data_IF_329695784190
#
_entry.id   IF_329695784190
#
_cell.length_a   1.000
_cell.length_b   1.000
_cell.length_c   1.000
_cell.angle_alpha   90.00
_cell.angle_beta   90.00
_cell.angle_gamma   90.00
#
_symmetry.space_group_name_H-M   'P 1'
#
loop_
_entity.id
_entity.type
_entity.pdbx_description
1 polymer ?
#
# COMPACT_ATOMS: atom_id res chain seq x y z
N UNK A 1 -0.15 -55.20 -13.98
CA UNK A 1 -0.33 -55.56 -13.12
C UNK A 1 -0.89 -54.26 -12.62
N UNK A 2 -1.77 -53.55 -12.74
CA UNK A 2 -3.35 -53.72 -12.61
C UNK A 2 -3.76 -53.71 -10.98
N UNK A 3 -4.77 -53.45 -10.78
CA UNK A 3 -5.88 -52.33 -11.03
C UNK A 3 -6.66 -51.89 -9.87
N UNK A 4 -7.22 -51.15 -9.92
CA UNK A 4 -8.83 -50.58 -9.88
C UNK A 4 -9.02 -50.88 -8.33
N UNK A 5 -10.14 -49.79 -7.98
CA UNK A 5 -10.98 -49.33 -8.42
C UNK A 5 -11.83 -48.26 -7.59
N UNK A 6 -12.10 -46.80 -7.73
CA UNK A 6 -13.51 -46.21 -7.69
C UNK A 6 -13.76 -45.72 -6.54
N UNK A 7 -14.52 -44.69 -6.14
CA UNK A 7 -15.55 -43.97 -6.88
C UNK A 7 -15.59 -42.84 -6.39
N UNK A 8 -15.24 -40.99 -6.77
CA UNK A 8 -16.03 -40.53 -7.47
C UNK A 8 -17.35 -39.61 -6.70
N UNK A 9 -17.05 -38.42 -6.61
CA UNK A 9 -18.07 -37.16 -6.41
C UNK A 9 -17.54 -36.33 -5.48
N UNK A 10 -17.07 -34.98 -6.06
CA UNK A 10 -17.70 -33.63 -7.67
C UNK A 10 -17.67 -33.14 -6.08
N UNK A 11 -18.19 -31.52 -6.42
CA UNK A 11 -18.12 -30.42 -6.08
C UNK A 11 -17.78 -30.03 -4.23
N UNK A 12 -17.51 -28.83 -4.58
CA UNK A 12 -17.09 -27.45 -4.94
C UNK A 12 -16.28 -26.50 -4.79
N UNK A 13 -15.55 -25.61 -5.54
CA UNK A 13 -15.19 -24.09 -5.49
C UNK A 13 -14.96 -23.50 -3.70
N UNK A 14 -13.72 -23.23 -3.33
CA UNK A 14 -13.49 -22.04 -4.45
C UNK A 14 -11.86 -22.01 -4.57
N UNK A 15 -10.91 -21.97 -5.51
CA UNK A 15 -9.86 -21.63 -6.01
C UNK A 15 -10.03 -20.43 -5.39
N UNK A 16 -9.41 -19.59 -4.48
CA UNK A 16 -8.64 -18.24 -4.48
C UNK A 16 -7.30 -18.14 -5.36
N UNK A 17 -7.80 -17.85 -6.46
CA UNK A 17 -6.97 -17.43 -8.24
C UNK A 17 -6.81 -16.17 -6.98
N UNK A 18 -6.43 -15.78 -6.11
CA UNK A 18 -5.12 -14.67 -6.48
C UNK A 18 -4.11 -14.93 -7.25
N UNK A 19 -4.56 -14.70 -8.51
CA UNK A 19 -4.00 -14.29 -9.61
C UNK A 19 -2.39 -13.92 -8.72
N UNK A 20 -1.60 -14.10 -8.48
CA UNK A 20 -0.05 -14.23 -8.34
C UNK A 20 0.38 -12.71 -8.67
N UNK A 21 -0.12 -11.35 -7.90
CA UNK A 21 0.49 -10.19 -8.02
C UNK A 21 1.83 -10.42 -7.28
N UNK A 22 2.92 -11.60 -7.87
CA UNK A 22 3.61 -11.17 -7.88
C UNK A 22 3.78 -9.77 -8.17
N UNK A 23 4.36 -9.02 -6.86
CA UNK A 23 5.22 -7.57 -7.31
C UNK A 23 5.92 -7.84 -7.91
N UNK A 24 5.76 -8.33 -9.55
CA UNK A 24 6.74 -8.46 -10.53
C UNK A 24 6.37 -6.98 -11.06
N UNK A 25 7.76 -5.70 -11.03
CA UNK A 25 7.69 -4.49 -11.88
C UNK A 25 7.16 -5.26 -13.54
N UNK A 26 6.16 -5.05 -13.71
CA UNK A 26 5.37 -4.84 -15.24
C UNK A 26 5.01 -3.35 -15.38
N UNK A 27 6.08 -2.78 -16.22
CA UNK A 27 6.18 -1.87 -16.81
C UNK A 27 4.82 -1.65 -17.90
N UNK A 28 3.63 -2.01 -17.68
CA UNK A 28 2.54 -1.69 -18.55
C UNK A 28 2.30 -0.25 -18.84
N UNK A 29 2.72 0.29 -20.01
CA UNK A 29 1.86 1.71 -21.06
C UNK A 29 0.42 1.62 -21.02
N UNK A 30 0.11 2.08 -20.25
CA UNK A 30 -1.57 2.09 -20.71
C UNK A 30 -1.67 3.49 -21.55
N UNK A 31 -2.12 3.53 -22.26
CA UNK A 31 -2.97 4.85 -23.34
C UNK A 31 -4.66 4.54 -23.55
N UNK A 32 -5.37 4.60 -23.08
CA UNK A 32 -6.81 5.51 -23.70
C UNK A 32 -7.64 6.21 -22.85
N UNK A 33 -8.67 6.33 -23.94
CA UNK A 33 -9.09 7.75 -23.69
C UNK A 33 -10.30 8.40 -22.98
N UNK A 34 -10.51 9.28 -23.01
CA UNK A 34 -11.77 10.27 -21.97
C UNK A 34 -13.45 9.90 -22.16
N UNK A 35 -13.37 9.61 -21.07
CA UNK A 35 -15.58 9.55 -21.00
C UNK A 35 -15.90 10.58 -19.68
N UNK A 36 -15.89 11.66 -19.99
CA UNK A 36 -16.99 12.21 -19.39
C UNK A 36 -18.31 11.89 -19.38
N UNK A 37 -18.79 11.27 -18.72
CA UNK A 37 -20.22 11.34 -18.51
C UNK A 37 -21.08 11.89 -17.27
N UNK A 38 -21.33 12.60 -16.94
CA UNK A 38 -22.25 13.42 -15.97
C UNK A 38 -23.39 12.67 -15.33
N UNK A 39 -23.75 11.76 -15.92
CA UNK A 39 -25.08 10.82 -15.34
C UNK A 39 -24.77 10.17 -13.88
N UNK A 40 -23.72 9.33 -13.59
CA UNK A 40 -23.19 8.95 -12.45
C UNK A 40 -23.61 9.49 -11.21
N UNK A 41 -23.43 11.08 -10.97
CA UNK A 41 -23.57 11.51 -10.04
C UNK A 41 -24.79 11.43 -8.88
N UNK A 42 -25.72 10.96 -9.23
CA UNK A 42 -27.14 10.87 -8.96
C UNK A 42 -27.52 9.47 -8.66
N UNK A 43 -26.95 8.64 -8.62
CA UNK A 43 -27.71 7.37 -8.12
C UNK A 43 -26.57 5.89 -7.49
N UNK A 44 -25.53 7.32 -6.60
CA UNK A 44 -24.71 6.32 -5.61
C UNK A 44 -25.66 5.91 -4.10
N UNK A 45 -25.79 5.15 -3.47
CA UNK A 45 -25.96 4.96 -1.94
C UNK A 45 -25.10 5.82 -1.28
N UNK A 46 -25.38 6.91 -0.65
CA UNK A 46 -24.30 7.29 1.11
C UNK A 46 -24.46 6.92 1.63
N UNK A 47 -23.10 6.45 2.37
CA UNK A 47 -23.00 5.68 3.75
C UNK A 47 -21.82 6.96 3.94
N UNK A 48 -22.46 7.42 5.17
CA UNK A 48 -21.39 8.90 5.86
C UNK A 48 -20.12 8.29 6.49
N UNK A 49 -20.14 6.84 6.79
CA UNK A 49 -18.66 6.52 7.40
C UNK A 49 -19.25 6.41 8.66
N UNK A 50 -18.82 6.29 9.99
CA UNK A 50 -18.65 6.29 11.67
C UNK A 50 -18.13 5.08 12.17
N UNK A 51 -18.15 4.87 13.62
CA UNK A 51 -17.84 3.75 13.94
C UNK A 51 -18.84 2.92 13.98
N UNK A 52 -18.57 1.17 13.59
CA UNK A 52 -19.44 0.04 13.75
C UNK A 52 -19.07 -0.74 14.64
N UNK A 53 -19.77 -0.42 15.47
CA UNK A 53 -19.88 -1.31 17.37
C UNK A 53 -21.25 -2.04 17.37
N UNK A 54 -20.73 -3.20 17.99
CA UNK A 54 -22.15 -4.72 18.08
C UNK A 54 -22.93 -4.78 17.00
N UNK A 55 -22.63 -4.66 16.01
CA UNK A 55 -23.39 -4.71 14.74
C UNK A 55 -22.81 -5.21 13.23
N UNK A 56 -23.84 -5.70 12.67
CA UNK A 56 -23.32 -6.42 11.42
C UNK A 56 -23.70 -5.23 10.60
N UNK A 57 -22.91 -4.53 9.54
CA UNK A 57 -23.26 -3.74 8.50
C UNK A 57 -23.00 -4.62 7.12
N UNK A 58 -23.76 -4.79 6.05
CA UNK A 58 -23.71 -4.98 4.86
C UNK A 58 -23.85 -4.12 3.85
N UNK A 59 -22.72 -4.18 3.09
CA UNK A 59 -23.02 -3.65 1.42
C UNK A 59 -23.25 -4.62 0.77
N UNK A 60 -24.93 -4.02 0.47
CA UNK A 60 -25.29 -5.33 -0.59
C UNK A 60 -25.44 -4.85 -1.64
N UNK A 61 -25.38 -5.46 -2.98
CA UNK A 61 -24.92 -5.68 -4.56
C UNK A 61 -26.78 -4.60 -4.90
N UNK A 62 -27.58 -4.85 -4.55
CA UNK A 62 -28.60 -3.97 -4.67
C UNK A 62 -28.73 -2.42 -4.81
N UNK A 63 -27.62 -2.14 -3.46
CA UNK A 63 -27.52 -0.38 -3.51
C UNK A 63 -26.10 -0.21 -4.00
N UNK A 64 -25.16 -0.69 -4.67
CA UNK A 64 -24.13 -0.74 -5.36
C UNK A 64 -24.65 0.46 -6.76
N UNK A 65 -23.66 1.97 -6.33
CA UNK A 65 -22.74 2.05 -6.19
C UNK A 65 -22.76 2.44 -4.73
N UNK A 66 -22.01 2.62 -3.53
CA UNK A 66 -21.70 3.11 -2.19
C UNK A 66 -20.89 4.43 -2.36
N UNK A 67 -20.83 5.67 -1.83
CA UNK A 67 -20.19 6.47 -1.89
C UNK A 67 -19.75 6.58 -0.27
N UNK A 68 -18.95 6.74 0.21
CA UNK A 68 -18.21 6.41 1.61
C UNK A 68 -17.55 7.86 1.72
N UNK A 69 -18.05 8.50 2.48
CA UNK A 69 -17.71 10.29 3.05
C UNK A 69 -16.96 10.50 4.33
N UNK A 70 -17.14 9.29 5.06
CA UNK A 70 -15.77 9.67 6.32
C UNK A 70 -15.28 8.22 6.68
N UNK A 71 -14.41 8.00 7.96
CA UNK A 71 -13.78 6.83 7.90
C UNK A 71 -14.68 6.06 8.46
N UNK A 72 -15.22 4.54 8.38
CA UNK A 72 -15.20 3.54 8.75
C UNK A 72 -14.46 3.05 9.70
N UNK A 73 -14.96 3.03 11.07
CA UNK A 73 -14.44 2.16 11.63
C UNK A 73 -15.08 0.97 11.89
N UNK A 74 -14.52 -0.45 11.75
CA UNK A 74 -15.12 -1.72 12.26
C UNK A 74 -14.74 -1.81 13.58
N UNK A 75 -15.38 -2.05 15.02
CA UNK A 75 -14.30 -2.21 16.29
C UNK A 75 -14.76 -3.64 16.57
N UNK A 76 -14.07 -4.18 17.71
CA UNK A 76 -14.09 -6.23 17.96
C UNK A 76 -15.33 -6.14 17.65
N UNK A 77 -16.15 -6.16 18.44
CA UNK A 77 -17.39 -6.85 18.39
C UNK A 77 -18.68 -6.35 17.23
N UNK A 78 -17.90 -6.04 15.83
CA UNK A 78 -19.10 -5.72 14.59
C UNK A 78 -18.10 -6.37 13.69
N UNK A 79 -19.13 -6.62 12.35
CA UNK A 79 -18.67 -7.34 11.34
C UNK A 79 -19.14 -6.17 9.78
N UNK A 80 -18.27 -6.14 9.39
CA UNK A 80 -18.62 -5.68 7.80
C UNK A 80 -18.32 -7.08 6.62
N UNK A 81 -19.32 -7.09 6.27
CA UNK A 81 -19.55 -7.75 4.94
C UNK A 81 -20.15 -7.23 3.84
N UNK A 82 -18.85 -7.29 2.53
CA UNK A 82 -18.77 -6.72 1.22
C UNK A 82 -19.89 -8.04 0.26
N UNK A 83 -20.92 -7.79 -0.15
CA UNK A 83 -21.64 -8.57 -0.68
C UNK A 83 -20.66 -8.60 -2.59
N UNK A 84 -20.12 -9.90 -3.28
CA UNK A 84 -20.06 -10.07 -4.26
C UNK A 84 -20.24 -8.80 -5.65
N UNK A 85 -19.18 -8.34 -6.32
CA UNK A 85 -20.12 -7.29 -7.46
C UNK A 85 -20.30 -5.99 -7.01
N UNK A 86 -20.21 -5.69 -5.75
CA UNK A 86 -20.65 -4.28 -5.35
C UNK A 86 -18.90 -3.57 -5.28
N UNK A 87 -19.77 -2.23 -5.30
CA UNK A 87 -18.30 -0.95 -5.64
C UNK A 87 -18.70 0.20 -5.03
N UNK A 88 -17.52 0.42 -4.32
CA UNK A 88 -17.32 1.64 -2.82
C UNK A 88 -16.64 2.56 -3.67
N UNK A 89 -17.17 3.70 -3.84
CA UNK A 89 -16.47 4.90 -3.79
C UNK A 89 -15.98 5.66 -2.70
N UNK A 90 -14.87 5.75 -2.59
CA UNK A 90 -14.28 6.61 -0.79
C UNK A 90 -13.62 7.73 -1.42
N UNK A 91 -14.23 8.83 -0.60
CA UNK A 91 -13.40 10.31 -0.84
C UNK A 91 -12.11 10.70 -0.24
N UNK A 92 -11.39 11.00 -1.11
CA UNK A 92 -9.78 11.55 -0.52
C UNK A 92 -9.46 11.67 1.05
N UNK A 93 -8.26 10.86 1.09
CA UNK A 93 -8.06 10.83 2.29
C UNK A 93 -9.06 9.81 3.69
N UNK A 94 -10.23 9.50 2.77
CA UNK A 94 -11.25 8.52 3.84
C UNK A 94 -10.47 6.94 3.90
N UNK A 95 -10.63 6.40 4.57
CA UNK A 95 -10.14 5.02 5.53
C UNK A 95 -11.07 4.16 6.00
N UNK A 96 -10.86 2.87 5.91
CA UNK A 96 -11.28 1.88 6.09
C UNK A 96 -10.32 1.38 7.21
N UNK A 97 -10.72 1.33 8.69
CA UNK A 97 -9.84 1.15 9.96
C UNK A 97 -10.85 -0.82 10.45
N UNK A 98 -9.92 -2.07 10.31
CA UNK A 98 -11.04 -3.29 10.45
C UNK A 98 -10.17 -3.58 12.12
N UNK A 99 -10.70 -3.73 13.33
CA UNK A 99 -10.48 -4.08 14.59
C UNK A 99 -11.58 -5.30 14.61
N UNK A 100 -13.01 -5.52 14.15
CA UNK A 100 -13.22 -6.59 13.88
C UNK A 100 -13.31 -7.93 13.30
N UNK A 101 -14.52 -7.90 12.25
CA UNK A 101 -14.57 -9.30 11.35
C UNK A 101 -14.64 -7.84 9.79
N UNK A 102 -13.89 -8.29 8.57
CA UNK A 102 -14.38 -7.66 7.69
C UNK A 102 -14.35 -8.96 6.33
N UNK A 103 -15.75 -9.33 5.51
CA UNK A 103 -15.95 -10.50 4.74
C UNK A 103 -16.45 -9.32 3.43
N UNK A 104 -14.87 -10.19 2.88
CA UNK A 104 -15.57 -9.85 1.36
C UNK A 104 -15.12 -10.88 0.46
N UNK A 105 -15.83 -11.42 -0.63
CA UNK A 105 -15.59 -12.99 -1.54
C UNK A 105 -16.14 -12.48 -2.38
N UNK A 106 -15.36 -11.52 -3.64
CA UNK A 106 -15.85 -11.81 -5.49
C UNK A 106 -15.68 -12.70 -5.87
N UNK A 107 -16.25 -13.07 -6.97
CA UNK A 107 -15.61 -13.58 -8.22
C UNK A 107 -15.26 -13.13 -9.54
N UNK A 108 -14.64 -13.75 -10.49
CA UNK A 108 -14.09 -13.27 -11.58
C UNK A 108 -15.05 -12.17 -12.39
N UNK A 109 -16.09 -12.56 -12.26
CA UNK A 109 -17.63 -11.80 -13.06
C UNK A 109 -18.35 -10.80 -12.12
N UNK A 110 -18.51 -10.61 -10.93
CA UNK A 110 -18.95 -9.79 -9.82
C UNK A 110 -17.60 -9.62 -8.73
N UNK A 111 -16.62 -8.60 -9.22
CA UNK A 111 -15.39 -8.07 -8.32
C UNK A 111 -16.29 -7.45 -7.53
N UNK A 112 -15.07 -7.25 -6.41
CA UNK A 112 -15.29 -6.24 -5.54
C UNK A 112 -14.73 -4.99 -5.99
N UNK A 113 -15.41 -3.70 -5.61
CA UNK A 113 -14.52 -2.48 -6.41
C UNK A 113 -14.37 -1.42 -5.65
N UNK A 114 -13.40 -1.02 -4.39
CA UNK A 114 -13.11 0.38 -4.00
C UNK A 114 -12.12 0.72 -4.54
N UNK A 115 -12.90 1.83 -4.29
CA UNK A 115 -11.89 2.71 -5.48
C UNK A 115 -12.14 4.41 -5.40
N UNK A 116 -11.36 5.49 -5.57
CA UNK A 116 -11.49 7.09 -4.81
C UNK A 116 -13.48 7.18 -5.48
N UNK A 117 -14.24 8.18 -5.02
CA UNK A 117 -14.91 9.29 -5.26
C UNK A 117 -14.66 10.17 -6.71
N UNK A 118 -13.56 10.72 -6.67
CA UNK A 118 -13.03 11.45 -7.88
C UNK A 118 -12.81 10.23 -8.80
N UNK A 119 -13.43 10.95 -10.23
CA UNK A 119 -12.90 10.45 -11.42
C UNK A 119 -11.89 11.20 -11.85
N UNK A 120 -10.63 9.72 -11.00
CA UNK A 120 -9.17 9.75 -11.64
C UNK A 120 -8.85 10.00 -12.51
N UNK A 121 -9.13 11.39 -13.25
CA UNK A 121 -8.59 12.06 -14.53
C UNK A 121 -7.26 11.64 -14.86
N UNK A 122 -6.80 10.76 -15.53
CA UNK A 122 -5.54 10.14 -15.40
C UNK A 122 -4.42 11.08 -14.65
N UNK A 123 -4.24 11.18 -13.73
CA UNK A 123 -2.44 11.81 -13.30
C UNK A 123 -1.63 10.73 -13.50
N UNK A 124 -0.90 11.04 -14.49
CA UNK A 124 0.34 10.20 -14.17
C UNK A 124 0.73 10.13 -13.29
N UNK A 125 0.79 8.51 -12.50
CA UNK A 125 1.18 8.28 -11.43
C UNK A 125 2.82 8.75 -11.78
N UNK A 126 3.74 9.53 -11.26
CA UNK A 126 4.78 9.57 -11.04
C UNK A 126 5.20 8.77 -9.98
N UNK A 127 6.03 7.78 -10.23
CA UNK A 127 6.60 6.77 -9.09
C UNK A 127 7.69 7.35 -8.13
N UNK A 128 7.69 7.48 -7.26
CA UNK A 128 8.98 8.23 -6.49
C UNK A 128 10.05 7.34 -6.78
N UNK A 129 11.05 7.76 -6.91
CA UNK A 129 12.76 7.06 -7.18
C UNK A 129 12.92 6.78 -5.49
N UNK A 130 12.29 6.50 -4.77
CA UNK A 130 12.27 6.01 -3.72
C UNK A 130 11.45 4.92 -3.31
N UNK A 131 11.84 4.05 -2.35
CA UNK A 131 10.88 2.75 -1.90
C UNK A 131 11.19 2.37 -0.45
N UNK A 132 10.28 1.69 0.22
CA UNK A 132 10.71 0.91 1.41
C UNK A 132 10.14 -1.02 1.19
N UNK A 133 11.08 -1.49 1.71
CA UNK A 133 11.10 -3.15 1.43
C UNK A 133 11.54 -4.07 2.52
N UNK A 134 10.80 -5.03 2.27
CA UNK A 134 11.22 -6.05 3.51
C UNK A 134 10.78 -5.35 4.58
N UNK A 135 10.10 -4.70 5.20
CA UNK A 135 9.23 -4.30 6.30
C UNK A 135 7.74 -4.49 6.87
N UNK A 136 7.32 -4.29 7.44
CA UNK A 136 6.23 -5.58 8.26
C UNK A 136 5.17 -4.60 7.86
N UNK A 137 5.28 -3.34 7.22
CA UNK A 137 4.40 -2.68 6.73
C UNK A 137 4.54 -1.94 5.51
N UNK A 138 3.56 -1.32 4.54
CA UNK A 138 4.01 -0.17 3.77
C UNK A 138 4.95 1.25 3.81
N UNK A 139 4.52 1.24 5.18
CA UNK A 139 5.06 2.23 5.75
C UNK A 139 6.17 2.39 6.29
N UNK A 140 6.70 1.07 6.48
CA UNK A 140 7.94 0.85 7.32
C UNK A 140 8.82 -0.08 6.34
N UNK A 141 10.08 0.15 6.44
CA UNK A 141 11.14 -0.76 5.45
C UNK A 141 12.35 -0.07 5.35
N UNK A 142 13.09 -0.93 4.65
CA UNK A 142 14.42 -1.11 3.93
C UNK A 142 14.56 0.23 3.12
N UNK A 143 15.21 1.71 2.90
CA UNK A 143 15.43 2.79 2.17
C UNK A 143 16.17 2.20 0.79
N UNK A 144 15.38 2.22 -0.26
CA UNK A 144 16.12 1.77 -1.92
C UNK A 144 16.02 3.20 -2.33
N UNK A 145 16.97 4.22 -3.13
CA UNK A 145 16.65 4.63 -3.62
C UNK A 145 17.08 4.08 -5.22
N UNK A 146 16.41 4.80 -6.17
CA UNK A 146 16.52 4.83 -7.60
C UNK A 146 17.76 5.42 -8.14
N UNK A 147 18.86 4.80 -8.23
CA UNK A 147 20.36 5.39 -8.84
C UNK A 147 20.39 4.95 -10.22
N UNK A 148 20.97 5.57 -11.13
CA UNK A 148 21.10 4.95 -12.56
C UNK A 148 20.37 3.90 -13.01
N UNK A 149 18.66 3.87 -12.82
CA UNK A 149 18.05 2.89 -13.30
C UNK A 149 17.85 1.62 -12.58
N UNK A 150 18.18 1.49 -11.41
CA UNK A 150 18.66 0.53 -10.66
C UNK A 150 18.44 1.06 -9.34
N UNK A 151 17.36 0.00 -8.39
CA UNK A 151 17.24 0.32 -6.99
C UNK A 151 18.48 -0.06 -6.27
N UNK A 152 19.05 0.97 -5.26
CA UNK A 152 20.02 0.64 -4.43
C UNK A 152 19.67 0.92 -2.99
N UNK A 153 19.51 -0.29 -2.09
CA UNK A 153 19.35 -0.12 -0.67
C UNK A 153 20.47 1.17 0.08
N UNK A 154 19.99 2.16 0.60
CA UNK A 154 21.07 2.66 1.29
C UNK A 154 21.29 2.46 2.50
N UNK A 155 23.09 2.44 2.34
CA UNK A 155 23.69 2.07 3.46
C UNK A 155 24.12 3.89 4.47
N UNK A 156 24.48 3.49 5.61
CA UNK A 156 24.82 4.72 6.47
C UNK A 156 25.87 4.29 7.27
N UNK A 157 26.91 5.19 7.59
CA UNK A 157 27.14 5.13 9.01
C UNK A 157 26.31 6.02 9.97
N UNK A 158 25.86 5.80 10.40
CA UNK A 158 24.25 5.68 11.37
C UNK A 158 24.27 6.88 12.41
N UNK A 159 25.20 8.01 12.22
CA UNK A 159 25.01 9.46 12.91
C UNK A 159 24.93 10.47 12.24
N UNK A 160 24.94 10.62 10.78
CA UNK A 160 24.72 12.02 10.14
C UNK A 160 23.35 12.03 9.08
N UNK A 161 22.52 10.59 8.87
CA UNK A 161 21.16 11.27 8.67
C UNK A 161 20.19 11.84 9.93
N UNK A 162 19.83 12.96 10.07
CA UNK A 162 19.05 13.61 10.99
C UNK A 162 17.90 13.45 10.71
N UNK A 163 16.36 14.14 11.31
CA UNK A 163 15.31 13.54 11.26
C UNK A 163 14.58 14.49 10.27
N UNK A 164 15.62 15.72 9.56
CA UNK A 164 15.24 16.47 8.33
C UNK A 164 15.58 15.54 7.25
N UNK A 165 16.21 14.67 6.80
CA UNK A 165 16.70 13.80 5.88
C UNK A 165 15.30 12.48 5.49
N UNK A 166 14.70 11.81 6.73
CA UNK A 166 14.32 10.99 7.10
C UNK A 166 12.46 11.17 6.43
N UNK A 167 12.82 13.16 7.11
CA UNK A 167 11.17 13.51 7.03
C UNK A 167 11.35 13.49 5.12
N UNK A 168 11.80 14.32 4.59
CA UNK A 168 12.27 14.14 3.22
C UNK A 168 12.29 12.83 2.72
N UNK A 169 12.57 11.85 3.09
CA UNK A 169 12.58 10.88 2.57
C UNK A 169 10.76 9.93 2.31
N UNK A 170 10.32 10.41 3.80
CA UNK A 170 9.11 10.34 3.97
C UNK A 170 8.19 10.79 2.97
N UNK A 171 8.57 12.45 2.99
CA UNK A 171 7.80 13.31 1.86
C UNK A 171 7.51 12.87 0.69
N UNK A 172 9.23 12.37 -0.02
CA UNK A 172 9.17 11.75 -1.05
C UNK A 172 8.15 10.98 -1.43
N UNK A 173 8.04 9.66 -0.31
CA UNK A 173 7.36 8.72 -0.87
C UNK A 173 5.57 8.96 -0.56
N UNK A 174 5.33 10.84 -0.29
CA UNK A 174 4.09 10.70 0.04
C UNK A 174 3.21 10.84 1.08
N UNK A 175 3.93 10.95 2.67
CA UNK A 175 3.96 10.61 3.87
C UNK A 175 4.61 12.22 4.65
N UNK A 176 3.91 12.49 5.78
CA UNK A 176 4.40 13.24 6.02
C UNK A 176 4.95 13.15 7.95
N UNK A 177 6.26 13.12 7.69
CA UNK A 177 7.23 12.46 9.28
C UNK A 177 7.13 11.50 8.76
N UNK A 178 8.31 10.68 10.29
CA UNK A 178 8.62 9.23 10.03
C UNK A 178 9.36 9.23 11.86
N UNK A 179 10.02 8.17 11.98
CA UNK A 179 11.28 7.95 12.32
C UNK A 179 12.04 6.93 12.07
N UNK A 180 13.16 6.37 12.55
CA UNK A 180 14.16 5.66 12.26
C UNK A 180 13.51 4.29 12.38
N UNK A 181 13.67 3.42 11.82
CA UNK A 181 13.17 2.15 11.97
C UNK A 181 14.10 1.10 12.20
N UNK A 182 15.06 1.65 12.26
CA UNK A 182 16.75 0.67 12.42
C UNK A 182 17.27 0.21 11.40
N UNK A 183 18.00 -0.88 11.77
CA UNK A 183 18.80 -1.41 10.34
C UNK A 183 18.54 -3.05 9.88
N UNK A 184 18.45 -3.00 8.04
CA UNK A 184 18.58 -4.23 7.68
C UNK A 184 19.72 -4.99 7.53
N UNK A 185 19.73 -6.16 7.64
CA UNK A 185 21.10 -6.98 7.23
C UNK A 185 20.93 -7.06 5.76
N UNK A 186 22.63 -7.11 4.97
CA UNK A 186 22.20 -6.98 3.71
C UNK A 186 21.86 -8.15 3.30
N UNK A 187 21.09 -7.92 1.98
CA UNK A 187 20.43 -8.76 1.15
C UNK A 187 21.35 -9.80 0.25
N UNK A 188 21.43 -11.00 0.07
CA UNK A 188 21.80 -11.59 -1.14
C UNK A 188 21.35 -11.84 -2.05
N UNK A 189 21.68 -11.88 -3.41
CA UNK A 189 22.80 -11.61 -3.50
C UNK A 189 23.45 -10.23 -3.27
N UNK A 190 24.68 -10.26 -3.20
CA UNK A 190 25.27 -9.15 -2.65
C UNK A 190 25.32 -8.35 -4.19
N UNK A 191 24.04 -7.01 -3.98
CA UNK A 191 24.01 -6.00 -4.73
C UNK A 191 24.95 -4.73 -4.22
N UNK A 192 25.28 -4.15 -5.49
CA UNK A 192 25.97 -2.56 -4.84
C UNK A 192 25.19 -1.90 -4.48
N UNK A 193 25.54 -1.09 -3.55
CA UNK A 193 24.95 -0.10 -2.23
C UNK A 193 24.87 1.47 -2.54
N UNK A 194 23.87 2.46 -1.83
CA UNK A 194 24.34 3.77 -2.03
C UNK A 194 24.75 4.35 -0.63
N UNK A 195 26.32 4.53 -0.93
CA UNK A 195 26.33 5.45 0.50
C UNK A 195 25.99 7.00 0.24
N UNK A 196 25.07 6.89 1.56
CA UNK A 196 24.32 8.47 1.37
C UNK A 196 24.66 8.86 2.89
N UNK A 197 25.39 9.16 3.15
CA UNK A 197 25.87 9.84 4.15
C UNK A 197 25.01 11.04 5.08
N UNK A 198 25.48 12.14 4.32
CA UNK A 198 25.64 13.36 4.64
C UNK A 198 24.40 13.82 3.71
N UNK A 199 23.21 13.95 3.12
CA UNK A 199 21.51 14.50 2.83
C UNK A 199 22.01 15.88 3.21
N UNK A 200 22.13 16.04 4.35
CA UNK A 200 22.04 17.24 4.83
C UNK A 200 20.43 18.48 4.27
N UNK A 201 19.39 17.54 4.67
CA UNK A 201 18.22 18.09 3.72
C UNK A 201 17.69 19.14 5.09
N UNK A 202 17.21 20.30 4.61
CA UNK A 202 16.67 21.76 5.88
C UNK A 202 15.23 20.86 6.24
N UNK A 203 14.26 19.91 5.17
CA UNK A 203 13.35 19.22 5.68
C UNK A 203 12.03 20.05 4.94
N UNK A 204 12.83 20.90 4.39
CA UNK A 204 11.16 21.28 3.49
C UNK A 204 11.47 21.09 2.03
N UNK A 205 12.38 20.19 1.59
CA UNK A 205 12.49 19.73 0.50
C UNK A 205 11.61 18.46 -0.29
N UNK A 206 10.97 18.52 -1.73
CA UNK A 206 10.11 17.15 -1.97
C UNK A 206 11.08 15.98 -2.11
N UNK A 207 12.35 16.31 -1.93
CA UNK A 207 13.16 14.92 -2.68
C UNK A 207 14.31 14.72 -1.91
N UNK A 208 15.03 13.40 -1.48
CA UNK A 208 15.71 13.67 -1.04
C UNK A 208 17.40 13.74 -2.48
N UNK A 209 16.93 14.07 -3.34
CA UNK A 209 17.48 14.34 -4.56
C UNK A 209 17.73 15.85 -5.00
N UNK A 210 16.69 17.08 -3.90
CA UNK A 210 17.15 18.16 -4.04
C UNK A 210 17.84 18.34 -2.65
N UNK A 211 18.46 17.79 -1.50
CA UNK A 211 19.15 17.75 -0.65
C UNK A 211 20.88 17.84 -1.09
N UNK A 212 21.78 17.33 -0.49
CA UNK A 212 22.95 17.44 -0.84
C UNK A 212 23.45 16.19 -1.87
N UNK A 213 22.79 15.90 -2.73
CA UNK A 213 22.86 14.63 -3.66
C UNK A 213 24.04 14.21 -4.04
N UNK A 214 25.12 15.37 -4.62
CA UNK A 214 26.55 15.18 -4.57
C UNK A 214 27.12 14.19 -3.23
N UNK A 215 26.96 14.49 -2.50
CA UNK A 215 28.02 13.19 -1.60
C UNK A 215 27.91 11.97 -1.15
N UNK A 216 26.72 11.45 -2.58
CA UNK A 216 26.90 9.84 -2.31
C UNK A 216 27.50 9.23 -3.18
N UNK A 217 27.89 7.83 -3.01
CA UNK A 217 28.95 7.06 -3.41
C UNK A 217 28.58 5.66 -3.51
N UNK A 218 29.05 5.31 -4.73
CA UNK A 218 27.96 3.53 -5.35
C UNK A 218 29.35 3.04 -5.18
N UNK A 219 29.28 1.81 -4.21
CA UNK A 219 29.72 0.43 -4.04
C UNK A 219 30.69 0.82 -2.88
N UNK A 220 31.31 1.79 -2.68
CA UNK A 220 31.87 2.52 -1.35
C UNK A 220 32.13 1.44 -0.41
N UNK A 221 33.54 0.27 0.12
CA UNK A 221 33.86 -0.54 0.81
C UNK A 221 33.33 0.06 2.25
N UNK A 222 33.26 0.80 2.31
CA UNK A 222 32.73 1.14 4.17
C UNK A 222 31.63 0.76 4.41
N UNK A 223 30.38 0.59 3.14
CA UNK A 223 28.90 -0.21 3.15
C UNK A 223 29.29 -1.44 3.47
N UNK A 224 30.40 -2.17 3.13
CA UNK A 224 30.20 -3.96 3.57
C UNK A 224 30.13 -4.36 4.84
N UNK A 225 30.64 -2.93 5.84
CA UNK A 225 30.53 -3.80 7.00
C UNK A 225 29.68 -3.17 7.82
N UNK A 226 28.76 -1.90 7.05
CA UNK A 226 27.32 -1.25 7.87
C UNK A 226 25.88 -1.85 7.41
N UNK A 227 24.92 -2.30 7.63
CA UNK A 227 23.54 -2.72 7.78
C UNK A 227 23.02 -1.14 6.87
N UNK A 228 21.82 -1.54 6.22
CA UNK A 228 21.08 -1.03 5.46
C UNK A 228 20.22 0.08 6.18
N UNK A 229 19.94 1.40 6.08
CA UNK A 229 19.08 2.22 6.51
C UNK A 229 17.53 1.96 6.63
N UNK A 230 16.79 1.88 7.59
CA UNK A 230 15.64 1.75 7.92
C UNK A 230 14.60 2.95 8.21
N UNK A 231 13.67 3.32 7.56
CA UNK A 231 12.95 4.04 8.36
C UNK A 231 11.44 3.74 8.06
N UNK A 232 10.50 4.44 9.58
CA UNK A 232 8.87 4.17 9.21
C UNK A 232 8.14 5.43 9.05
N UNK A 233 7.43 5.41 8.10
CA UNK A 233 6.75 6.87 8.08
C UNK A 233 5.59 6.85 8.83
N UNK A 234 4.73 8.10 9.25
CA UNK A 234 3.74 7.96 9.42
C UNK A 234 2.65 7.78 8.59
N UNK A 235 1.24 7.11 9.43
CA UNK A 235 0.26 6.94 8.48
C UNK A 235 -0.33 7.95 8.15
N UNK A 236 0.23 9.65 7.96
CA UNK A 236 -0.14 10.77 7.38
C UNK A 236 0.37 11.07 5.95
N UNK A 237 -0.54 11.70 5.39
CA UNK A 237 0.04 12.46 3.45
C UNK A 237 0.43 13.83 4.10
N UNK A 238 1.72 14.09 3.06
CA UNK A 238 2.34 15.59 2.98
C UNK A 238 1.42 15.84 2.29
N UNK A 239 0.36 15.96 1.84
CA UNK A 239 -0.66 16.41 0.63
C UNK A 239 -2.02 15.85 0.81
N UNK A 240 -3.22 16.40 0.69
CA UNK A 240 -4.31 15.96 0.07
C UNK A 240 -4.54 15.22 -1.09
N UNK A 241 -4.25 13.84 -0.88
CA UNK A 241 -3.95 13.12 -1.86
C UNK A 241 -5.51 12.85 -2.61
N UNK A 242 -5.78 12.19 -3.91
CA UNK A 242 -6.62 12.28 -4.53
C UNK A 242 -6.99 10.96 -4.38
N UNK A 243 -6.59 10.22 -3.31
CA UNK A 243 -6.58 8.45 -3.29
C UNK A 243 -7.38 8.44 -1.81
N UNK A 244 -8.08 7.37 -1.36
CA UNK A 244 -8.51 6.77 -0.46
C UNK A 244 -7.47 6.44 0.42
N UNK A 245 -7.12 6.25 1.94
CA UNK A 245 -6.17 5.28 2.91
C UNK A 245 -5.95 4.15 2.68
N UNK A 246 -7.05 3.56 1.93
CA UNK A 246 -7.04 2.09 2.08
C UNK A 246 -7.74 1.28 3.14
N UNK A 247 -7.09 -0.15 3.14
CA UNK A 247 -8.19 -0.44 4.37
C UNK A 247 -6.52 -1.12 5.20
N UNK A 248 -7.14 -0.96 6.78
CA UNK A 248 -5.90 -1.13 7.69
C UNK A 248 -6.93 -1.94 8.69
N UNK A 249 -6.00 -3.26 8.96
CA UNK A 249 -6.18 -4.11 10.19
C UNK A 249 -5.62 -3.90 11.61
N UNK A 250 -6.45 -3.77 12.41
CA UNK A 250 -5.75 -3.41 13.44
C UNK A 250 -5.93 -4.42 14.85
N UNK A 251 -5.12 -5.89 14.65
CA UNK A 251 -5.56 -6.79 15.69
C UNK A 251 -6.80 -7.25 15.52
N UNK A 252 -6.79 -7.61 14.08
CA UNK A 252 -8.11 -7.61 13.35
C UNK A 252 -8.85 -9.43 13.63
N UNK A 253 -9.89 -10.11 14.38
CA UNK A 253 -10.23 -11.62 14.62
C UNK A 253 -9.92 -12.00 12.96
N UNK A 254 -9.39 -12.91 13.00
CA UNK A 254 -8.85 -14.02 11.43
C UNK A 254 -9.15 -14.94 11.74
N UNK A 255 -9.65 -16.04 11.01
CA UNK A 255 -9.87 -17.64 11.30
C UNK A 255 -8.35 -17.74 10.79
N UNK A 256 -7.70 -18.35 12.02
CA UNK A 256 -6.30 -19.33 11.81
C UNK A 256 -6.53 -20.92 11.80
N UNK A 257 -6.58 -21.32 10.49
CA UNK A 257 -6.90 -23.04 10.23
C UNK A 257 -5.57 -23.46 10.26
N UNK A 258 -5.63 -23.52 11.48
CA UNK A 258 -4.48 -24.71 12.12
C UNK A 258 -4.90 -26.14 11.43
N UNK A 259 -4.14 -26.54 10.66
CA UNK A 259 -3.78 -27.86 9.98
C UNK A 259 -3.10 -28.72 11.24
#
# INVERSE_FOLDING_TARGET
MCNFLRTLLAFSSFVVFFDLVLLQETTDYYTYTKANDPQIQNQATEHPGGTIVNDKFVFTKSRSPYWLRNDLIVERNAEVVIEPGVTIKVEPQVGITVRGVLTAQGNQDERIILTTAEDASARTIDFPDIRLVDGPTILAGRVQIRHNAQWRSVCTNSKNWTSFDMETACRQLGFQGGTFYGWFNRQMPLKSRLLYEQPMCSGTESSLFDCQWSTRQLGSGVCDYHPDLAIECLPRHDKPLPYWRGIRFERANHETHRE
#
